data_IF_149838244082
#
_entry.id   IF_149838244082
#
_cell.length_a   1.000
_cell.length_b   1.000
_cell.length_c   1.000
_cell.angle_alpha   90.00
_cell.angle_beta   90.00
_cell.angle_gamma   90.00
#
_symmetry.space_group_name_H-M   'P 1'
#
loop_
_entity.id
_entity.type
_entity.pdbx_description
1 polymer ?
#
# COMPACT_ATOMS: atom_id res chain seq x y z
N UNK A 1 10.70 36.32 57.78
CA UNK A 1 8.96 36.27 56.89
C UNK A 1 8.78 37.22 55.30
N UNK A 2 8.97 37.25 54.83
CA UNK A 2 8.03 36.46 53.63
C UNK A 2 9.11 36.32 52.40
N UNK A 3 9.43 35.19 51.71
CA UNK A 3 10.24 34.83 50.32
C UNK A 3 8.85 35.13 49.15
N UNK A 4 8.86 36.16 48.28
CA UNK A 4 8.29 35.95 47.09
C UNK A 4 9.03 34.80 46.18
N UNK A 5 8.86 33.98 45.74
CA UNK A 5 9.39 33.22 44.54
C UNK A 5 8.45 33.67 43.85
N UNK A 6 9.40 33.85 42.75
CA UNK A 6 9.08 34.23 41.22
C UNK A 6 9.36 32.58 40.74
N UNK A 7 8.28 32.00 40.03
CA UNK A 7 7.88 31.06 39.71
C UNK A 7 8.27 31.07 38.14
N UNK A 8 9.74 30.37 37.47
CA UNK A 8 9.80 29.93 36.55
C UNK A 8 8.94 29.11 35.28
N UNK A 9 7.82 29.84 34.96
CA UNK A 9 6.52 29.07 34.04
C UNK A 9 6.81 29.26 32.52
N UNK A 10 7.83 29.35 31.88
CA UNK A 10 8.56 28.78 30.41
C UNK A 10 9.33 28.51 30.12
N UNK A 11 9.36 26.95 29.88
CA UNK A 11 10.16 25.85 29.46
C UNK A 11 9.42 24.21 29.40
N UNK A 12 8.70 24.05 28.61
CA UNK A 12 8.23 22.97 28.16
C UNK A 12 7.27 23.03 26.92
N UNK A 13 7.65 23.16 26.10
CA UNK A 13 6.81 23.26 24.28
C UNK A 13 7.50 22.54 23.13
N UNK A 14 8.13 21.89 23.18
CA UNK A 14 8.96 21.06 22.17
C UNK A 14 8.82 19.27 22.27
N UNK A 15 7.51 18.90 22.57
CA UNK A 15 7.11 17.58 22.50
C UNK A 15 6.45 17.20 21.22
N UNK A 16 6.19 17.92 20.30
CA UNK A 16 5.11 17.19 19.67
C UNK A 16 5.88 17.33 17.06
N UNK A 17 6.94 17.63 17.41
CA UNK A 17 6.90 17.20 16.16
C UNK A 17 8.64 17.01 15.53
N UNK A 18 8.74 15.49 16.25
CA UNK A 18 10.02 14.75 15.74
C UNK A 18 10.14 13.86 14.24
N UNK A 19 8.54 13.25 14.50
CA UNK A 19 8.66 12.45 13.07
C UNK A 19 9.28 12.73 11.80
N UNK A 20 9.42 13.92 11.39
CA UNK A 20 9.69 14.84 10.29
C UNK A 20 10.92 14.88 10.36
N UNK A 21 11.87 15.03 11.32
CA UNK A 21 13.21 15.46 11.41
C UNK A 21 14.00 14.06 11.25
N UNK A 22 13.24 12.87 12.01
CA UNK A 22 14.00 11.46 11.97
C UNK A 22 14.42 11.18 10.46
N UNK A 23 13.37 11.24 9.50
CA UNK A 23 13.31 10.85 7.81
C UNK A 23 14.66 11.32 7.10
N UNK A 24 15.00 13.03 7.59
CA UNK A 24 15.50 13.51 7.29
C UNK A 24 17.59 13.66 7.64
N UNK A 25 17.25 12.80 8.64
CA UNK A 25 18.93 12.83 9.08
C UNK A 25 19.25 11.83 8.98
N UNK A 26 18.27 10.31 9.48
CA UNK A 26 18.68 8.94 9.74
C UNK A 26 18.71 8.11 7.88
N UNK A 27 18.08 8.69 6.51
CA UNK A 27 17.85 8.58 5.79
C UNK A 27 16.78 8.26 5.19
N UNK A 28 16.27 8.91 3.79
CA UNK A 28 15.00 8.42 3.63
C UNK A 28 14.42 7.64 3.31
N UNK A 29 13.18 6.60 2.71
CA UNK A 29 12.26 5.62 2.70
C UNK A 29 13.03 4.92 1.69
N UNK A 30 12.80 3.37 2.09
CA UNK A 30 13.36 2.22 1.89
C UNK A 30 13.62 2.65 0.20
N UNK A 31 14.82 1.97 -0.50
CA UNK A 31 14.28 1.19 -1.83
C UNK A 31 13.26 0.12 -1.92
N UNK A 32 12.19 0.34 -2.57
CA UNK A 32 11.37 -1.14 -2.58
C UNK A 32 12.19 -2.31 -3.48
N UNK A 33 11.68 -3.73 -2.95
CA UNK A 33 12.32 -4.49 -3.79
C UNK A 33 11.10 -5.55 -3.92
N UNK A 34 10.38 -5.83 -4.56
CA UNK A 34 9.03 -6.62 -4.61
C UNK A 34 9.12 -7.55 -5.90
N UNK A 35 7.95 -8.88 -5.80
CA UNK A 35 7.92 -9.80 -7.10
C UNK A 35 6.74 -9.31 -7.63
N UNK A 36 6.90 -10.38 -8.35
CA UNK A 36 5.78 -9.95 -9.36
C UNK A 36 3.91 -10.04 -8.67
N UNK A 37 3.85 -9.46 -8.80
CA UNK A 37 2.19 -9.20 -8.29
C UNK A 37 0.88 -9.49 -9.15
N UNK A 38 0.33 -10.59 -9.34
CA UNK A 38 -0.91 -11.00 -10.06
C UNK A 38 -1.98 -10.40 -9.47
N UNK A 39 -2.93 -10.18 -10.46
CA UNK A 39 -4.47 -9.45 -9.72
C UNK A 39 -5.09 -10.20 -11.33
N UNK A 40 -5.95 -11.14 -10.71
CA UNK A 40 -7.02 -11.79 -11.27
C UNK A 40 -8.34 -11.36 -10.67
N UNK A 41 -9.37 -10.79 -11.94
CA UNK A 41 -10.61 -10.86 -11.97
C UNK A 41 -11.42 -12.01 -12.21
N UNK A 42 -12.27 -12.38 -11.51
CA UNK A 42 -13.09 -13.87 -12.09
C UNK A 42 -13.96 -13.01 -13.01
N UNK A 43 -14.63 -14.19 -14.00
CA UNK A 43 -15.77 -13.95 -15.03
C UNK A 43 -16.88 -12.70 -14.32
N UNK A 44 -17.27 -13.04 -13.04
CA UNK A 44 -18.35 -12.01 -12.46
C UNK A 44 -17.64 -11.31 -11.07
N UNK A 45 -16.66 -10.75 -11.12
CA UNK A 45 -15.95 -9.85 -10.38
C UNK A 45 -16.81 -8.79 -10.28
N UNK A 46 -16.75 -8.06 -8.94
CA UNK A 46 -17.14 -6.75 -8.96
C UNK A 46 -18.84 -6.87 -9.72
N UNK A 47 -19.57 -8.23 -9.06
CA UNK A 47 -20.93 -8.04 -9.94
C UNK A 47 -20.91 -7.71 -11.22
N UNK A 48 -20.45 -8.10 -11.93
CA UNK A 48 -19.90 -7.99 -13.30
C UNK A 48 -19.94 -6.93 -13.67
N UNK A 49 -19.18 -5.52 -13.21
CA UNK A 49 -18.98 -4.95 -13.10
C UNK A 49 -17.38 -3.94 -13.44
N UNK A 50 -16.71 -3.11 -13.73
CA UNK A 50 -15.23 -2.83 -14.29
C UNK A 50 -14.64 -2.75 -12.51
N UNK A 51 -13.63 -2.74 -12.68
CA UNK A 51 -13.07 -2.85 -11.38
C UNK A 51 -11.79 -1.94 -11.14
N UNK A 52 -11.57 -0.38 -10.33
CA UNK A 52 -10.75 0.65 -10.43
C UNK A 52 -9.72 0.04 -9.49
N UNK A 53 -8.26 0.28 -9.82
CA UNK A 53 -7.23 -0.34 -8.57
C UNK A 53 -6.53 0.99 -8.76
N UNK A 54 -5.84 1.56 -7.52
CA UNK A 54 -4.96 2.33 -7.49
C UNK A 54 -3.68 1.85 -6.45
N UNK A 55 -2.61 1.88 -7.21
CA UNK A 55 -1.39 1.37 -6.27
C UNK A 55 -0.73 2.63 -5.64
N UNK A 56 -0.56 2.60 -4.38
CA UNK A 56 -0.27 3.44 -3.48
C UNK A 56 0.99 3.61 -3.17
N UNK A 57 2.25 4.11 -3.23
CA UNK A 57 3.20 4.24 -2.85
C UNK A 57 3.42 5.91 -1.93
N UNK A 58 3.80 5.09 -0.85
CA UNK A 58 3.60 6.15 0.49
C UNK A 58 5.41 6.45 1.00
N UNK A 59 6.02 7.22 0.67
CA UNK A 59 7.27 8.02 1.02
C UNK A 59 7.27 8.41 2.73
N UNK A 60 5.97 9.18 3.18
CA UNK A 60 6.19 9.83 4.83
C UNK A 60 5.01 8.76 5.39
N UNK A 61 5.43 8.88 6.68
CA UNK A 61 5.08 7.83 7.66
C UNK A 61 4.00 8.64 8.43
N UNK A 62 3.78 9.63 8.20
CA UNK A 62 2.42 10.37 8.67
C UNK A 62 1.07 10.00 8.10
N UNK A 63 1.44 9.88 6.84
CA UNK A 63 0.55 9.33 5.54
C UNK A 63 0.34 8.15 5.51
N UNK A 64 1.85 6.99 6.00
CA UNK A 64 1.39 5.67 5.77
C UNK A 64 0.60 5.57 7.35
N UNK A 65 0.71 5.84 8.44
CA UNK A 65 -0.47 6.00 9.28
C UNK A 65 -1.80 6.40 9.32
N UNK A 66 -1.79 7.21 8.25
CA UNK A 66 -3.25 8.00 8.35
C UNK A 66 -3.91 6.77 7.31
N UNK A 67 -3.30 6.57 6.08
CA UNK A 67 -3.55 5.22 5.23
C UNK A 67 -3.91 4.17 6.44
N UNK A 68 -3.03 3.52 7.02
CA UNK A 68 -3.61 2.12 7.53
C UNK A 68 -4.53 2.39 8.61
N UNK A 69 -5.55 3.63 8.79
CA UNK A 69 -6.47 3.66 9.95
C UNK A 69 -7.46 3.09 9.41
N UNK A 70 -8.49 2.30 10.10
CA UNK A 70 -9.51 1.15 9.92
C UNK A 70 -10.68 2.47 9.15
N UNK A 71 -10.56 3.15 9.70
CA UNK A 71 -11.74 4.77 8.70
C UNK A 71 -11.18 5.03 7.69
N UNK A 72 -9.84 4.87 7.06
CA UNK A 72 -9.15 5.62 5.95
C UNK A 72 -10.39 5.27 4.65
N UNK A 73 -10.16 6.03 3.77
CA UNK A 73 -10.95 6.11 2.41
C UNK A 73 -10.35 6.55 1.67
N UNK A 74 -9.33 5.50 0.44
CA UNK A 74 -8.51 6.60 -0.38
C UNK A 74 -9.47 6.97 -1.80
N UNK A 75 -10.39 6.07 -2.65
CA UNK A 75 -11.16 7.05 -3.47
C UNK A 75 -11.69 8.41 -3.31
N UNK A 76 -12.29 8.62 -2.17
CA UNK A 76 -13.45 9.86 -1.96
C UNK A 76 -12.13 10.75 -1.76
N UNK A 77 -10.87 10.85 -0.85
CA UNK A 77 -9.89 11.54 -0.37
C UNK A 77 -8.24 11.51 -0.63
N UNK A 78 -7.92 10.17 -1.95
CA UNK A 78 -7.12 9.99 -2.39
C UNK A 78 -6.74 11.38 -3.25
N UNK A 79 -7.20 11.89 -4.07
CA UNK A 79 -7.15 12.76 -5.21
C UNK A 79 -6.65 14.22 -4.37
N UNK A 80 -7.37 14.30 -3.10
CA UNK A 80 -6.84 15.67 -2.36
C UNK A 80 -5.45 15.34 -1.51
N UNK A 81 -5.16 14.15 -1.43
CA UNK A 81 -3.53 13.86 -0.53
C UNK A 81 -3.01 13.92 -1.35
N UNK A 82 -3.10 13.22 -2.73
CA UNK A 82 -2.17 13.36 -3.72
C UNK A 82 -1.39 15.10 -4.56
N UNK A 83 -2.56 15.71 -4.24
CA UNK A 83 -2.49 17.47 -4.47
C UNK A 83 -1.53 17.72 -3.45
N UNK A 84 -1.83 17.54 -1.73
CA UNK A 84 -1.50 18.29 -0.61
C UNK A 84 0.02 17.86 -0.64
N UNK A 85 0.25 15.94 -0.92
CA UNK A 85 1.42 15.68 -1.07
C UNK A 85 2.13 15.57 -1.73
N UNK A 86 2.80 15.98 -3.28
CA UNK A 86 2.99 15.97 -4.51
C UNK A 86 4.44 14.99 -4.36
N UNK A 87 5.65 14.95 -3.45
CA UNK A 87 6.24 14.01 -2.94
C UNK A 87 6.24 12.88 -2.31
N UNK A 88 5.39 13.11 -1.70
CA UNK A 88 5.38 11.74 -0.60
C UNK A 88 4.25 10.68 -0.71
N UNK A 89 3.39 10.94 -2.40
CA UNK A 89 2.71 10.08 -2.68
C UNK A 89 3.00 9.38 -4.23
N UNK A 90 3.09 8.32 -4.32
CA UNK A 90 2.93 8.24 -6.06
C UNK A 90 1.46 7.47 -6.49
N UNK A 91 1.04 7.60 -7.41
CA UNK A 91 -0.22 6.75 -7.54
C UNK A 91 -0.36 6.10 -8.74
N UNK A 92 -0.07 4.82 -9.28
CA UNK A 92 -0.57 3.99 -10.15
C UNK A 92 -1.98 3.77 -10.06
N UNK A 93 -2.65 3.99 -11.46
CA UNK A 93 -4.44 4.00 -11.66
C UNK A 93 -4.62 3.39 -12.70
N UNK A 94 -5.43 2.31 -12.66
CA UNK A 94 -6.23 1.45 -13.82
C UNK A 94 -7.53 0.61 -13.13
N UNK A 95 -8.54 1.16 -14.39
CA UNK A 95 -9.27 0.40 -14.75
C UNK A 95 -9.63 -1.49 -15.56
N UNK A 96 -10.19 -1.68 -15.25
CA UNK A 96 -10.24 -3.23 -15.86
C UNK A 96 -11.65 -3.94 -15.93
N UNK A 97 -11.95 -4.76 -16.75
CA UNK A 97 -13.19 -5.27 -16.55
C UNK A 97 -12.88 -6.77 -15.84
N UNK A 98 -14.26 -7.36 -15.57
CA UNK A 98 -14.35 -9.19 -15.18
C UNK A 98 -13.25 -9.79 -16.09
N UNK A 99 -13.53 -11.37 -15.56
CA UNK A 99 -12.31 -11.96 -16.50
C UNK A 99 -11.06 -11.68 -17.43
N UNK A 100 -10.49 -10.41 -16.08
CA UNK A 100 -9.18 -10.06 -16.77
C UNK A 100 -8.14 -10.26 -15.61
N UNK A 101 -6.35 -10.66 -16.19
CA UNK A 101 -5.62 -11.18 -15.44
C UNK A 101 -4.90 -9.62 -15.86
N UNK A 102 -3.99 -9.32 -14.97
CA UNK A 102 -3.08 -8.26 -14.65
C UNK A 102 -2.06 -8.64 -13.86
N UNK A 103 -0.81 -8.42 -14.87
CA UNK A 103 0.41 -8.41 -13.71
C UNK A 103 1.04 -7.13 -13.48
N UNK A 104 1.20 -6.65 -12.42
CA UNK A 104 1.91 -5.73 -12.02
C UNK A 104 3.67 -6.19 -11.76
N UNK A 105 4.34 -5.77 -12.94
CA UNK A 105 5.85 -6.23 -12.90
C UNK A 105 7.08 -5.39 -11.48
N UNK A 106 7.97 -6.28 -11.37
CA UNK A 106 8.50 -5.97 -10.45
C UNK A 106 9.21 -4.66 -10.98
N UNK A 107 9.21 -4.29 -12.13
CA UNK A 107 10.12 -3.19 -12.85
C UNK A 107 9.22 -1.85 -12.56
N UNK A 108 7.84 -2.12 -12.03
CA UNK A 108 6.75 -1.02 -11.66
C UNK A 108 7.44 -0.75 -10.61
N UNK A 109 8.18 -1.00 -9.50
CA UNK A 109 8.32 -1.12 -8.13
C UNK A 109 10.23 -0.48 -8.11
N UNK A 110 11.21 -0.56 -9.26
CA UNK A 110 11.82 -0.38 -9.40
C UNK A 110 12.56 0.87 -9.64
N UNK A 111 13.70 0.92 -8.30
CA UNK A 111 14.14 2.19 -8.17
C UNK A 111 13.26 3.59 -7.62
N UNK A 112 11.99 3.10 -6.94
CA UNK A 112 11.16 3.37 -6.08
C UNK A 112 11.35 3.44 -4.67
N UNK A 113 10.96 4.65 -3.56
CA UNK A 113 11.70 4.39 -2.28
C UNK A 113 10.74 4.79 -1.90
N UNK A 114 9.42 3.67 -0.74
CA UNK A 114 8.37 4.12 0.08
C UNK A 114 8.57 2.93 1.13
N UNK A 115 8.07 3.89 2.19
CA UNK A 115 7.81 3.14 3.37
C UNK A 115 6.50 2.03 3.24
N UNK A 116 5.52 2.33 2.78
CA UNK A 116 4.59 1.47 2.15
C UNK A 116 3.95 1.35 0.72
N UNK A 117 3.55 0.41 0.47
CA UNK A 117 2.65 -0.12 -0.82
C UNK A 117 1.33 -0.52 -0.67
N UNK A 118 0.46 0.29 -0.86
CA UNK A 118 -1.16 -0.02 -0.61
C UNK A 118 -1.57 -0.54 -1.89
N UNK A 119 -2.73 -1.16 -1.70
CA UNK A 119 -3.23 -1.60 -3.29
C UNK A 119 -4.73 -1.49 -3.00
N UNK A 120 -5.40 -0.26 -3.07
CA UNK A 120 -6.65 0.40 -3.31
C UNK A 120 -7.87 -0.49 -4.51
N UNK A 121 -8.86 -1.27 -4.01
CA UNK A 121 -9.79 -1.71 -5.37
C UNK A 121 -11.33 -1.38 -4.47
N UNK A 122 -11.80 -0.17 -5.55
CA UNK A 122 -12.73 0.15 -5.91
C UNK A 122 -13.95 -0.61 -6.41
N UNK A 123 -14.84 -1.57 -5.02
CA UNK A 123 -15.96 -2.36 -5.74
C UNK A 123 -17.03 -1.40 -5.26
N UNK A 124 -18.16 -2.15 -6.41
CA UNK A 124 -19.93 -1.48 -5.82
C UNK A 124 -19.98 -1.81 -4.77
N UNK A 125 -19.42 -2.90 -3.83
CA UNK A 125 -19.76 -2.33 -2.30
C UNK A 125 -19.16 -2.04 -1.56
N UNK A 126 -18.08 -0.96 -1.97
CA UNK A 126 -17.23 -0.51 -1.31
C UNK A 126 -15.70 -0.85 -1.69
N UNK A 127 -14.53 0.29 -0.94
CA UNK A 127 -13.36 -0.22 -0.89
C UNK A 127 -12.81 -1.37 -0.64
N UNK A 128 -11.58 -2.05 -0.95
CA UNK A 128 -10.94 -3.05 -0.69
C UNK A 128 -9.52 -2.17 -0.55
N UNK A 129 -8.58 -2.87 0.61
CA UNK A 129 -7.35 -2.41 1.05
C UNK A 129 -6.37 -3.65 1.15
N UNK A 130 -5.38 -3.63 0.17
CA UNK A 130 -4.19 -4.51 1.06
C UNK A 130 -2.72 -3.47 0.98
N UNK A 131 -1.83 -4.30 1.69
CA UNK A 131 -0.59 -3.77 1.95
C UNK A 131 0.49 -4.90 1.43
N UNK A 132 1.21 -4.74 0.69
CA UNK A 132 2.10 -5.20 -0.36
C UNK A 132 3.48 -5.08 -0.43
N UNK A 133 4.18 -3.85 0.14
CA UNK A 133 5.59 -3.84 0.10
C UNK A 133 5.97 -5.22 0.90
N UNK A 134 5.75 -5.57 1.59
CA UNK A 134 6.54 -7.25 1.93
C UNK A 134 6.54 -8.00 0.87
N UNK A 135 5.96 -8.37 0.11
CA UNK A 135 5.70 -9.22 -1.08
C UNK A 135 6.99 -9.43 -2.16
N UNK A 136 8.23 -9.52 -1.28
CA UNK A 136 9.72 -9.79 -2.15
C UNK A 136 9.73 -11.11 -2.80
N UNK A 137 8.91 -11.94 -2.65
CA UNK A 137 8.85 -12.81 -4.17
C UNK A 137 7.51 -12.74 -4.65
N UNK A 138 6.43 -11.83 -4.51
CA UNK A 138 5.48 -11.61 -5.23
C UNK A 138 3.91 -11.86 -4.76
N UNK A 139 3.20 -12.05 -5.18
CA UNK A 139 2.18 -12.09 -4.22
C UNK A 139 1.04 -12.46 -5.48
N UNK A 140 -0.22 -12.38 -5.11
CA UNK A 140 -1.67 -12.87 -6.02
C UNK A 140 -2.49 -11.56 -5.22
N UNK A 141 -3.74 -10.97 -5.94
CA UNK A 141 -4.94 -10.54 -5.48
C UNK A 141 -5.39 -10.93 -6.24
N UNK A 142 -7.03 -11.85 -5.91
CA UNK A 142 -7.92 -12.10 -6.69
C UNK A 142 -9.36 -11.45 -5.71
N UNK A 143 -10.12 -11.03 -7.14
CA UNK A 143 -11.48 -10.28 -7.11
C UNK A 143 -12.22 -11.51 -7.51
N UNK A 144 -13.42 -11.79 -6.84
CA UNK A 144 -14.52 -12.18 -6.65
C UNK A 144 -15.64 -11.43 -7.07
N UNK A 145 -16.87 -11.61 -7.58
CA UNK A 145 -18.01 -11.30 -7.48
C UNK A 145 -18.79 -10.42 -5.92
N UNK A 146 -18.47 -10.69 -4.87
CA UNK A 146 -18.33 -9.92 -3.83
C UNK A 146 -17.04 -10.09 -2.60
N UNK A 147 -16.13 -10.69 -3.50
CA UNK A 147 -15.07 -11.72 -2.63
C UNK A 147 -13.30 -10.64 -2.79
N UNK A 148 -12.59 -10.30 -1.71
CA UNK A 148 -11.20 -10.14 -2.43
C UNK A 148 -10.68 -10.90 -1.45
N UNK A 149 -9.26 -11.16 -2.07
CA UNK A 149 -8.37 -11.43 -1.51
C UNK A 149 -7.04 -11.20 -1.94
N UNK A 150 -5.67 -10.79 -0.85
CA UNK A 150 -4.72 -10.82 -0.91
C UNK A 150 -3.74 -11.09 -0.34
N UNK A 151 -3.03 -12.14 -0.75
CA UNK A 151 -2.19 -13.12 -0.62
C UNK A 151 -0.49 -13.15 -0.93
N UNK A 152 0.30 -13.19 0.00
CA UNK A 152 1.95 -13.58 -0.65
C UNK A 152 1.90 -14.54 -1.44
N UNK A 153 2.84 -14.46 -2.74
CA UNK A 153 3.74 -15.59 -2.97
C UNK A 153 3.87 -17.06 -2.16
N UNK A 154 2.65 -18.09 -2.32
CA UNK A 154 3.45 -19.33 -1.92
C UNK A 154 4.88 -19.73 -1.97
N UNK A 155 5.81 -20.29 -1.07
CA UNK A 155 7.09 -20.34 -1.67
C UNK A 155 7.06 -21.84 -2.19
N UNK A 156 6.22 -22.07 -2.80
CA UNK A 156 6.18 -23.82 -2.91
C UNK A 156 5.80 -23.95 -4.53
N UNK A 157 6.33 -23.69 -5.35
CA UNK A 157 6.41 -23.73 -6.90
C UNK A 157 7.56 -24.63 -7.09
N UNK A 158 8.72 -25.50 -6.04
CA UNK A 158 8.89 -26.64 -6.45
C UNK A 158 8.18 -27.73 -6.24
N UNK A 159 7.17 -28.03 -7.28
CA UNK A 159 6.61 -29.61 -7.08
C UNK A 159 5.64 -29.88 -8.49
N UNK A 160 6.30 -29.95 -9.44
CA UNK A 160 5.34 -30.92 -10.50
C UNK A 160 6.03 -32.12 -9.78
N UNK A 161 5.12 -32.80 -9.52
CA UNK A 161 5.56 -34.67 -9.47
C UNK A 161 5.65 -35.01 -11.12
N UNK A 162 6.33 -35.90 -11.13
CA UNK A 162 7.29 -36.01 -12.95
C UNK A 162 5.90 -36.43 -13.31
N UNK A 163 6.31 -36.29 -14.72
CA UNK A 163 5.67 -37.16 -15.47
C UNK A 163 6.95 -37.91 -16.40
N UNK A 164 7.76 -38.89 -15.63
CA UNK A 164 9.13 -39.88 -16.33
C UNK A 164 8.51 -40.43 -17.12
N UNK A 165 8.94 -40.59 -17.94
CA UNK A 165 9.04 -41.41 -19.34
C UNK A 165 9.28 -43.12 -18.73
N UNK A 166 8.06 -43.48 -19.21
CA UNK A 166 8.05 -44.93 -19.74
C UNK A 166 7.59 -45.55 -21.03
N UNK A 167 8.56 -45.97 -21.77
CA UNK A 167 7.89 -47.01 -22.86
C UNK A 167 7.68 -46.50 -24.41
#
# INVERSE_FOLDING_TARGET
MCFRTAGPALACAIALSGCSLYQGLFGGPPKLKMGEVQVQASADANRNSPVTLDIVLVADAALEQRLMAPDSKWFPHGPLLLASFPGALRVFRCEFPPATELTLPPSMFDGQRALAVFVFAGLADGERRARIEPWRDGGQIQIGREGWRAALAATDALQQPGLNKST
#
